data_IF_010219543416
#
_entry.id   IF_010219543416
#
_cell.length_a   1.000
_cell.length_b   1.000
_cell.length_c   1.000
_cell.angle_alpha   90.00
_cell.angle_beta   90.00
_cell.angle_gamma   90.00
#
_symmetry.space_group_name_H-M   'P 1'
#
loop_
_entity.id
_entity.type
_entity.pdbx_description
1 polymer ?
#
# COMPACT_ATOMS: atom_id res chain seq x y z
N UNK A 1 14.85 -15.04 -45.15
CA UNK A 1 15.16 -13.69 -44.84
C UNK A 1 13.54 -13.42 -43.75
N UNK A 2 13.43 -13.51 -42.64
CA UNK A 2 12.68 -13.01 -41.81
C UNK A 2 12.22 -11.66 -41.76
N UNK A 3 11.60 -10.97 -42.31
CA UNK A 3 11.11 -9.61 -41.97
C UNK A 3 10.55 -9.54 -40.46
N UNK A 4 11.76 -8.96 -39.45
CA UNK A 4 10.74 -7.88 -38.13
C UNK A 4 9.94 -7.11 -38.55
N UNK A 5 8.56 -7.07 -38.41
CA UNK A 5 7.62 -6.46 -38.40
C UNK A 5 8.01 -5.39 -36.60
N UNK A 6 8.25 -4.14 -37.03
CA UNK A 6 8.71 -3.33 -35.82
C UNK A 6 7.47 -3.09 -35.68
N UNK A 7 7.16 -2.85 -34.18
CA UNK A 7 5.86 -2.15 -33.31
C UNK A 7 5.36 -1.60 -33.90
N UNK A 8 4.61 -1.08 -34.48
CA UNK A 8 3.29 -0.28 -34.11
C UNK A 8 3.28 0.71 -33.27
N UNK A 9 3.62 2.12 -33.29
CA UNK A 9 3.91 3.43 -32.90
C UNK A 9 2.62 2.96 -31.62
N UNK A 10 2.74 3.30 -30.59
CA UNK A 10 1.19 3.47 -29.61
C UNK A 10 0.42 4.49 -30.27
N UNK A 11 -1.10 4.21 -30.33
CA UNK A 11 -2.25 5.29 -31.16
C UNK A 11 -2.39 6.48 -30.16
N UNK A 12 -1.86 7.62 -31.27
CA UNK A 12 -2.67 9.20 -30.95
C UNK A 12 -4.18 8.61 -29.97
N UNK A 13 -3.68 10.02 -28.62
CA UNK A 13 -5.34 9.62 -28.16
C UNK A 13 -6.23 10.05 -28.73
N UNK A 14 -6.46 10.78 -30.05
CA UNK A 14 -7.62 10.97 -31.28
C UNK A 14 -8.00 9.34 -32.17
N UNK A 15 -7.64 8.19 -31.48
CA UNK A 15 -7.88 7.26 -32.44
C UNK A 15 -8.42 6.03 -31.68
N UNK A 16 -9.32 6.42 -30.16
CA UNK A 16 -9.77 5.67 -29.09
C UNK A 16 -11.31 5.61 -29.64
N UNK A 17 -11.76 4.95 -30.14
CA UNK A 17 -13.03 4.66 -30.40
C UNK A 17 -13.74 4.64 -28.74
N UNK A 18 -14.65 5.58 -28.35
CA UNK A 18 -15.47 5.58 -26.82
C UNK A 18 -16.17 4.23 -26.91
N UNK A 19 -16.62 3.45 -28.10
CA UNK A 19 -17.82 2.80 -27.90
C UNK A 19 -16.72 1.38 -28.27
N UNK A 20 -15.86 1.26 -28.04
CA UNK A 20 -14.75 0.34 -27.82
C UNK A 20 -14.59 -0.22 -26.59
N UNK A 21 -14.62 0.75 -25.65
CA UNK A 21 -14.45 0.70 -24.05
C UNK A 21 -15.43 -0.46 -23.65
N UNK A 22 -14.26 -1.32 -22.79
CA UNK A 22 -15.69 -2.42 -21.79
C UNK A 22 -16.09 -1.89 -21.03
N UNK A 23 -17.66 -1.92 -20.59
CA UNK A 23 -18.53 -1.79 -19.52
C UNK A 23 -18.39 -2.11 -18.69
N UNK A 24 -18.23 -3.97 -19.07
CA UNK A 24 -18.75 -4.53 -18.09
C UNK A 24 -17.42 -4.84 -16.90
N UNK A 25 -17.81 -3.85 -15.31
CA UNK A 25 -16.73 -4.43 -14.42
C UNK A 25 -15.78 -5.12 -14.11
N UNK A 26 -16.06 -6.60 -14.56
CA UNK A 26 -15.29 -7.56 -14.73
C UNK A 26 -14.43 -7.83 -15.78
N UNK A 27 -14.86 -7.71 -17.04
CA UNK A 27 -14.02 -7.45 -17.80
C UNK A 27 -12.93 -6.36 -17.97
N UNK A 28 -13.38 -5.17 -17.48
CA UNK A 28 -11.94 -4.18 -17.39
C UNK A 28 -11.24 -4.21 -16.28
N UNK A 29 -11.16 -5.06 -15.50
CA UNK A 29 -10.93 -5.51 -14.44
C UNK A 29 -9.49 -6.61 -14.82
N UNK A 30 -10.46 -7.83 -15.72
CA UNK A 30 -9.67 -8.42 -16.44
C UNK A 30 -8.17 -8.04 -16.93
N UNK A 31 -8.92 -7.25 -17.70
CA UNK A 31 -7.68 -6.73 -18.82
C UNK A 31 -6.61 -5.74 -18.33
N UNK A 32 -7.36 -5.18 -17.10
CA UNK A 32 -6.50 -4.09 -16.92
C UNK A 32 -4.99 -4.89 -16.16
N UNK A 33 -5.29 -5.95 -15.29
CA UNK A 33 -4.56 -6.74 -14.66
C UNK A 33 -4.09 -7.38 -15.69
N UNK A 34 -4.45 -7.79 -16.99
CA UNK A 34 -3.78 -8.58 -17.74
C UNK A 34 -2.37 -7.33 -18.59
N UNK A 35 -2.68 -6.54 -18.94
CA UNK A 35 -1.75 -5.18 -19.30
C UNK A 35 -0.54 -4.94 -18.29
N UNK A 36 -1.47 -4.71 -16.93
CA UNK A 36 -0.20 -4.54 -15.78
C UNK A 36 0.69 -5.62 -15.67
N UNK A 37 0.04 -7.06 -15.69
CA UNK A 37 0.96 -7.93 -15.85
C UNK A 37 2.25 -7.92 -17.09
N UNK A 38 2.01 -7.60 -18.02
CA UNK A 38 2.83 -7.60 -19.73
C UNK A 38 3.72 -6.65 -19.63
N UNK A 39 3.25 -5.62 -19.38
CA UNK A 39 3.68 -4.15 -18.79
C UNK A 39 5.12 -4.57 -17.49
N UNK A 40 4.96 -4.78 -16.55
CA UNK A 40 5.65 -4.92 -15.06
C UNK A 40 6.50 -6.29 -15.42
N UNK A 41 7.98 -6.10 -15.64
CA UNK A 41 9.38 -7.15 -15.53
C UNK A 41 9.08 -7.07 -13.99
N UNK A 42 8.83 -8.75 -13.44
CA UNK A 42 8.80 -8.83 -11.66
C UNK A 42 10.35 -9.53 -11.70
N UNK A 43 10.71 -10.38 -12.69
CA UNK A 43 11.90 -11.44 -12.25
C UNK A 43 13.05 -11.23 -11.44
N UNK A 44 13.60 -9.72 -11.48
CA UNK A 44 14.13 -9.35 -10.14
C UNK A 44 13.82 -9.28 -8.84
N UNK A 45 11.84 -9.16 -8.60
CA UNK A 45 11.39 -9.75 -7.73
C UNK A 45 10.99 -10.88 -6.79
N UNK A 46 11.16 -11.31 -5.81
CA UNK A 46 10.88 -12.76 -5.20
C UNK A 46 9.20 -13.04 -5.49
N UNK A 47 9.18 -14.12 -6.11
CA UNK A 47 7.62 -14.40 -6.16
C UNK A 47 6.20 -13.83 -5.21
N UNK A 48 6.45 -13.89 -3.98
CA UNK A 48 5.64 -13.75 -2.74
C UNK A 48 4.94 -11.87 -3.09
N UNK A 49 6.08 -11.43 -3.43
CA UNK A 49 5.64 -9.65 -3.60
C UNK A 49 5.00 -9.71 -5.45
N UNK A 50 5.05 -10.39 -6.20
CA UNK A 50 4.25 -10.07 -7.19
C UNK A 50 2.83 -9.76 -7.26
N UNK A 51 2.15 -10.68 -6.39
CA UNK A 51 0.90 -9.88 -6.13
C UNK A 51 0.55 -8.58 -5.60
N UNK A 52 0.91 -8.05 -4.81
CA UNK A 52 1.46 -6.66 -3.98
C UNK A 52 2.17 -6.11 -5.22
N UNK A 53 3.18 -5.73 -5.43
CA UNK A 53 3.34 -4.97 -6.98
C UNK A 53 2.43 -4.64 -7.94
N UNK A 54 1.76 -6.09 -8.41
CA UNK A 54 1.10 -5.55 -9.77
C UNK A 54 -0.78 -5.15 -9.04
N UNK A 55 -0.63 -5.03 -7.91
CA UNK A 55 -1.72 -4.33 -7.33
C UNK A 55 -1.67 -2.76 -6.88
N UNK A 56 0.41 -2.76 -6.62
CA UNK A 56 0.41 -1.06 -7.01
C UNK A 56 0.44 -0.73 -7.99
N UNK A 57 0.98 -0.95 -9.02
CA UNK A 57 0.70 -0.76 -10.47
C UNK A 57 -0.56 -0.43 -11.13
N UNK A 58 -1.60 -1.29 -10.91
CA UNK A 58 -2.71 -1.14 -10.96
C UNK A 58 -2.91 0.42 -10.20
N UNK A 59 -2.97 0.28 -9.12
CA UNK A 59 -3.66 1.55 -8.26
C UNK A 59 -2.62 2.83 -8.68
N UNK A 60 -1.63 3.11 -8.93
CA UNK A 60 -1.08 4.15 -9.81
C UNK A 60 -1.10 4.22 -11.19
N UNK A 61 -1.18 3.17 -11.43
CA UNK A 61 -0.71 3.45 -13.25
C UNK A 61 0.14 3.43 -13.69
N UNK A 62 1.80 3.29 -12.95
CA UNK A 62 3.09 3.02 -13.32
C UNK A 62 3.41 1.79 -13.29
N UNK A 63 3.71 0.91 -14.48
CA UNK A 63 4.99 -0.07 -14.30
C UNK A 63 5.78 0.07 -13.56
N UNK A 64 6.61 1.32 -14.09
CA UNK A 64 7.82 1.16 -13.74
C UNK A 64 8.23 1.20 -11.78
N UNK A 65 7.10 1.57 -11.08
CA UNK A 65 7.12 1.85 -9.69
C UNK A 65 7.75 0.01 -9.12
N UNK A 66 7.57 -1.03 -10.10
CA UNK A 66 7.99 -1.99 -9.32
C UNK A 66 9.85 -2.01 -9.71
N UNK A 67 10.57 -1.18 -10.39
CA UNK A 67 12.02 -0.96 -10.09
C UNK A 67 12.27 -0.67 -8.28
N UNK A 68 11.38 0.48 -7.48
CA UNK A 68 11.46 1.08 -6.85
C UNK A 68 11.02 0.30 -5.38
N UNK A 69 10.39 -1.21 -5.79
CA UNK A 69 10.06 -1.45 -4.38
C UNK A 69 11.01 -2.60 -3.61
N UNK A 70 11.02 -1.46 -2.13
CA UNK A 70 12.17 -2.06 -1.54
C UNK A 70 11.49 -3.39 -0.08
N UNK A 71 12.32 -4.07 0.12
CA UNK A 71 11.42 -5.41 1.26
C UNK A 71 12.93 -5.29 1.91
N UNK A 72 12.23 -6.21 3.28
CA UNK A 72 13.21 -7.11 4.43
C UNK A 72 12.09 -8.02 4.46
N UNK A 73 12.89 -8.99 4.69
CA UNK A 73 12.11 -10.02 5.18
C UNK A 73 10.71 -10.69 4.70
N UNK A 74 9.88 -11.33 4.92
CA UNK A 74 8.65 -11.40 4.19
C UNK A 74 7.17 -10.96 4.64
N UNK A 75 7.01 -9.39 4.52
CA UNK A 75 6.17 -8.68 5.07
C UNK A 75 4.68 -9.06 4.83
N UNK A 76 4.60 -9.67 3.67
CA UNK A 76 3.58 -10.70 3.15
C UNK A 76 2.94 -12.00 4.02
N UNK A 77 3.93 -12.58 4.44
CA UNK A 77 3.18 -13.68 5.36
C UNK A 77 3.02 -12.92 6.48
N UNK A 78 4.47 -12.70 6.76
CA UNK A 78 4.34 -11.69 8.30
C UNK A 78 2.38 -10.65 8.00
N UNK A 79 2.16 -10.23 7.72
CA UNK A 79 0.61 -9.22 7.24
C UNK A 79 0.12 -10.34 7.48
N UNK A 80 -0.15 -11.29 6.48
CA UNK A 80 -1.13 -12.52 6.54
C UNK A 80 -1.68 -13.28 7.76
N UNK A 81 -0.63 -13.52 8.42
CA UNK A 81 -0.83 -14.40 9.53
C UNK A 81 -1.43 -13.42 10.79
N UNK A 82 -0.82 -12.19 10.92
CA UNK A 82 -1.24 -11.09 11.66
C UNK A 82 -2.77 -10.65 11.41
N UNK A 83 -2.93 -10.87 10.11
CA UNK A 83 -4.88 -10.17 9.98
C UNK A 83 -5.27 -11.63 10.44
N UNK A 84 -5.00 -12.30 10.07
CA UNK A 84 -5.65 -13.89 10.21
C UNK A 84 -5.96 -14.01 11.48
N UNK A 85 -5.37 -13.61 12.61
CA UNK A 85 -4.89 -13.33 13.94
C UNK A 85 -6.39 -12.27 14.28
N UNK A 86 -6.87 -11.41 13.54
CA UNK A 86 -7.48 -10.00 14.04
C UNK A 86 -6.80 -9.04 14.00
N UNK A 87 -5.04 -8.89 14.04
CA UNK A 87 -4.58 -7.67 14.51
C UNK A 87 -5.09 -6.82 13.60
N UNK A 88 -4.71 -5.30 13.96
CA UNK A 88 -5.46 -4.38 13.18
C UNK A 88 -4.76 -3.78 12.12
N UNK A 89 -5.16 -2.68 11.38
CA UNK A 89 -4.31 -2.42 10.35
C UNK A 89 -4.18 -0.55 11.12
N UNK A 90 -2.89 -0.24 11.00
CA UNK A 90 -2.81 1.14 11.80
C UNK A 90 -2.35 2.03 10.61
N UNK A 91 -3.08 3.14 10.71
CA UNK A 91 -2.94 3.50 8.89
C UNK A 91 -2.53 5.27 9.34
N UNK A 92 -1.36 5.74 8.69
CA UNK A 92 -1.05 6.87 9.05
C UNK A 92 -1.94 8.24 8.69
N UNK A 93 -3.25 7.97 7.79
CA UNK A 93 -4.06 8.97 7.25
C UNK A 93 -4.94 8.56 7.04
N UNK A 94 -6.25 9.31 6.93
CA UNK A 94 -7.77 9.09 6.74
C UNK A 94 -7.79 8.48 5.31
N UNK A 95 -6.96 8.87 3.91
CA UNK A 95 -6.55 8.73 3.12
C UNK A 95 -6.10 6.84 2.76
N UNK A 96 -5.01 6.65 3.79
CA UNK A 96 -4.84 5.52 3.42
C UNK A 96 -5.38 4.52 3.92
N UNK A 97 -6.11 4.80 5.07
CA UNK A 97 -7.15 4.59 5.67
C UNK A 97 -8.34 3.53 4.75
N UNK A 98 -8.68 4.91 4.14
CA UNK A 98 -10.29 4.70 3.23
C UNK A 98 -9.88 3.87 2.35
N UNK A 99 -8.85 3.93 1.59
CA UNK A 99 -8.05 2.50 0.42
C UNK A 99 -8.47 1.15 0.33
N UNK A 100 -8.11 1.04 2.32
CA UNK A 100 -8.09 -0.43 2.09
C UNK A 100 -9.75 -1.09 2.27
N UNK A 101 -10.23 -1.91 1.07
CA UNK A 101 -11.02 -2.52 1.06
C UNK A 101 -11.11 -3.59 2.00
N UNK A 102 -12.57 -2.70 3.37
CA UNK A 102 -12.41 -3.73 4.58
C UNK A 102 -13.69 -4.78 4.00
N UNK A 103 -14.17 -5.08 3.29
CA UNK A 103 -15.00 -6.47 2.45
C UNK A 103 -13.64 -7.69 2.65
N UNK A 104 -12.09 -7.20 2.67
CA UNK A 104 -11.15 -8.43 2.29
C UNK A 104 -10.18 -8.72 3.24
N UNK A 105 -10.56 -7.61 4.72
CA UNK A 105 -10.07 -8.21 6.21
C UNK A 105 -10.93 -9.16 6.36
N UNK A 106 -10.16 -10.11 7.34
CA UNK A 106 -10.38 -11.12 8.16
C UNK A 106 -11.67 -10.61 9.01
N UNK A 107 -12.26 -11.43 9.44
CA UNK A 107 -13.10 -11.29 10.40
C UNK A 107 -12.05 -11.43 12.16
N UNK A 108 -12.63 -9.93 12.78
CA UNK A 108 -11.71 -9.21 13.74
C UNK A 108 -10.88 -8.42 13.56
N UNK A 109 -10.03 -8.54 12.28
CA UNK A 109 -8.94 -7.31 11.70
C UNK A 109 -10.09 -6.00 11.61
N UNK A 110 -9.57 -4.59 12.16
CA UNK A 110 -9.98 -3.46 11.48
C UNK A 110 -9.09 -2.12 11.19
N UNK A 111 -9.24 -1.43 10.59
CA UNK A 111 -8.26 -0.26 10.40
C UNK A 111 -8.84 1.04 11.59
N UNK A 112 -7.28 1.56 11.72
CA UNK A 112 -7.51 2.23 12.89
C UNK A 112 -6.80 3.51 12.60
N UNK A 113 -6.73 4.27 12.17
CA UNK A 113 -6.37 6.32 11.99
C UNK A 113 -6.93 6.85 12.78
N UNK A 114 -5.51 7.98 13.88
CA UNK A 114 -5.96 8.47 15.27
C UNK A 114 -5.72 9.70 14.78
N UNK A 115 -5.30 10.26 13.65
CA UNK A 115 -4.53 11.64 13.28
C UNK A 115 -5.63 12.54 13.60
N UNK A 116 -7.47 12.12 13.80
CA UNK A 116 -7.96 13.33 14.43
C UNK A 116 -8.94 13.40 15.17
N UNK A 117 -7.58 12.38 16.53
CA UNK A 117 -8.09 12.65 17.47
C UNK A 117 -7.69 13.88 18.55
N UNK A 118 -8.61 14.00 19.35
CA UNK A 118 -8.46 14.97 20.11
C UNK A 118 -6.91 15.65 20.09
N UNK A 119 -6.20 14.46 20.94
CA UNK A 119 -5.35 14.83 21.75
C UNK A 119 -3.89 14.74 20.88
N UNK A 120 -3.85 14.42 19.23
CA UNK A 120 -3.24 14.63 18.05
C UNK A 120 -2.72 15.97 18.12
N UNK A 121 -3.49 17.22 18.37
CA UNK A 121 -3.08 18.51 18.20
C UNK A 121 -2.44 19.16 19.13
N UNK A 122 -1.99 18.79 20.36
CA UNK A 122 -1.28 19.25 21.43
C UNK A 122 -0.41 18.58 21.29
N UNK A 123 0.12 16.71 21.22
CA UNK A 123 1.07 16.10 21.16
C UNK A 123 1.63 16.44 20.21
N UNK A 124 1.44 17.18 19.28
CA UNK A 124 2.52 17.72 17.37
C UNK A 124 3.30 19.10 18.32
N UNK A 125 2.54 19.64 19.01
CA UNK A 125 2.78 20.84 19.80
C UNK A 125 4.09 20.59 20.66
N UNK A 126 3.27 20.13 21.50
CA UNK A 126 4.57 19.32 22.97
C UNK A 126 5.48 19.14 22.09
N UNK A 127 5.87 17.51 21.06
CA UNK A 127 6.79 16.72 20.77
C UNK A 127 7.44 17.82 19.46
N UNK A 128 6.97 19.04 18.63
CA UNK A 128 7.49 19.70 18.11
C UNK A 128 7.65 19.08 16.64
N UNK A 129 6.45 18.14 16.33
CA UNK A 129 6.69 17.73 15.27
C UNK A 129 5.06 17.70 14.08
N UNK A 130 4.77 17.03 13.34
CA UNK A 130 3.79 17.00 12.65
C UNK A 130 2.76 16.36 13.24
N UNK A 131 1.55 16.29 13.05
CA UNK A 131 0.29 15.94 13.55
C UNK A 131 0.04 14.63 13.31
N UNK A 132 0.68 13.82 11.98
CA UNK A 132 0.78 12.17 11.51
C UNK A 132 1.82 11.37 12.25
N UNK A 133 2.91 12.50 12.64
CA UNK A 133 3.73 12.09 13.43
C UNK A 133 3.51 11.95 14.93
N UNK A 134 2.57 12.59 15.16
CA UNK A 134 2.57 12.66 16.55
C UNK A 134 0.72 11.47 16.72
N UNK A 135 0.39 11.89 16.13
CA UNK A 135 -0.96 10.43 16.34
C UNK A 135 -0.13 8.95 15.91
N UNK A 136 0.93 8.99 16.10
CA UNK A 136 1.51 7.59 16.16
C UNK A 136 1.75 7.23 17.65
N UNK A 137 1.97 7.66 18.49
CA UNK A 137 2.34 8.00 19.81
C UNK A 137 0.70 7.00 20.54
N UNK A 138 -0.65 7.55 19.56
CA UNK A 138 -1.75 7.08 19.70
C UNK A 138 -1.58 5.38 19.39
N UNK A 139 -1.16 5.34 18.76
CA UNK A 139 -0.72 3.61 18.42
C UNK A 139 -0.11 2.76 19.40
N UNK A 140 0.71 3.37 20.33
CA UNK A 140 1.28 2.19 21.15
C UNK A 140 0.64 1.20 21.96
N UNK A 141 -0.66 1.28 22.31
CA UNK A 141 -1.72 0.23 22.65
C UNK A 141 -2.33 -0.79 22.12
N UNK A 142 -1.62 -0.02 20.40
CA UNK A 142 -2.40 -1.56 19.68
C UNK A 142 -1.33 -1.97 18.83
N UNK A 143 0.00 -1.11 19.12
CA UNK A 143 1.07 -1.77 17.93
C UNK A 143 2.11 -3.49 17.82
N UNK A 144 1.30 -4.00 19.11
CA UNK A 144 2.03 -5.17 19.22
C UNK A 144 1.52 -6.14 18.05
N UNK A 145 2.49 -6.71 16.85
CA UNK A 145 1.68 -7.14 16.15
C UNK A 145 1.19 -6.71 15.25
N UNK A 146 0.75 -5.39 15.17
CA UNK A 146 -0.45 -4.84 14.13
C UNK A 146 0.40 -4.86 12.57
N UNK A 147 -0.42 -4.77 12.00
CA UNK A 147 0.13 -4.37 10.54
C UNK A 147 -0.13 -2.81 10.48
N UNK A 148 1.23 -2.33 9.85
CA UNK A 148 1.02 -0.70 9.81
C UNK A 148 1.64 -0.44 8.39
N UNK A 149 0.68 0.82 7.98
CA UNK A 149 0.28 0.94 6.35
C UNK A 149 0.75 2.90 6.55
N UNK A 150 1.66 3.18 6.11
CA UNK A 150 1.96 4.14 5.63
C UNK A 150 2.00 5.08 4.48
N UNK A 151 1.24 5.56 3.98
CA UNK A 151 0.41 5.83 2.50
C UNK A 151 1.03 7.49 2.43
N UNK A 152 1.26 8.16 3.45
CA UNK A 152 1.41 9.73 2.41
C UNK A 152 2.26 10.64 3.51
N UNK A 153 2.96 10.56 4.71
CA UNK A 153 3.42 11.00 5.80
C UNK A 153 5.07 10.26 6.31
N UNK A 154 6.08 10.58 5.70
CA UNK A 154 7.15 10.39 5.95
C UNK A 154 7.62 10.34 7.26
N UNK A 155 7.20 11.48 7.85
CA UNK A 155 7.14 11.75 9.72
C UNK A 155 6.95 11.03 10.23
N UNK A 156 5.56 10.06 10.04
CA UNK A 156 5.20 9.05 11.15
C UNK A 156 5.80 7.64 10.58
N UNK A 157 6.69 7.26 9.40
CA UNK A 157 7.55 6.54 9.59
C UNK A 157 9.10 6.70 10.32
N UNK A 158 9.44 7.63 10.31
CA UNK A 158 10.45 8.21 11.21
C UNK A 158 10.03 8.16 12.35
N UNK A 159 8.85 8.74 13.16
CA UNK A 159 8.72 8.62 14.45
C UNK A 159 8.38 7.54 14.85
N UNK A 160 7.59 6.60 14.27
CA UNK A 160 7.60 5.07 14.20
C UNK A 160 8.88 4.41 14.78
N UNK A 161 9.45 5.03 13.52
CA UNK A 161 11.23 3.86 13.78
C UNK A 161 11.80 4.50 15.49
N UNK A 162 11.37 5.53 15.27
CA UNK A 162 12.03 6.02 16.70
C UNK A 162 11.47 5.66 18.08
N UNK A 163 10.15 5.49 17.63
CA UNK A 163 9.37 4.96 19.23
C UNK A 163 9.29 3.56 19.24
N UNK A 164 9.55 2.46 18.38
CA UNK A 164 10.39 0.91 18.32
C UNK A 164 10.93 0.62 19.33
N UNK A 165 11.58 1.30 19.48
CA UNK A 165 12.91 0.88 20.05
C UNK A 165 13.03 1.23 21.62
N UNK A 166 12.36 2.21 22.09
CA UNK A 166 11.89 2.94 23.38
C UNK A 166 10.34 2.25 23.76
N UNK A 167 9.55 1.70 23.31
CA UNK A 167 8.04 1.06 23.81
C UNK A 167 8.11 -0.56 23.36
N UNK A 168 9.65 -1.20 23.37
CA UNK A 168 9.74 -2.32 23.16
C UNK A 168 8.62 -3.23 22.41
N UNK A 169 8.13 -2.02 21.57
CA UNK A 169 6.03 -2.92 20.97
C UNK A 169 7.06 -3.21 19.23
N UNK A 170 6.69 -4.03 18.67
CA UNK A 170 7.12 -4.64 17.14
C UNK A 170 5.70 -4.91 16.47
N UNK A 171 5.11 -3.86 15.43
CA UNK A 171 4.42 -4.45 14.28
C UNK A 171 4.41 -5.86 13.93
N UNK A 172 3.52 -6.96 13.20
CA UNK A 172 4.22 -7.88 12.62
C UNK A 172 4.74 -7.50 11.38
N UNK A 173 4.32 -6.09 10.59
CA UNK A 173 4.88 -5.45 9.18
C UNK A 173 4.72 -4.17 8.77
N UNK A 174 5.09 -4.07 8.42
CA UNK A 174 5.16 -2.19 8.09
C UNK A 174 5.47 -2.09 6.40
N UNK A 175 4.23 -1.37 5.71
CA UNK A 175 4.05 -1.23 4.72
C UNK A 175 4.01 0.23 4.43
N UNK A 176 5.28 0.85 3.79
CA UNK A 176 5.56 2.63 3.45
C UNK A 176 5.97 2.68 1.70
#
# INVERSE_FOLDING_TARGET
MRTVTDPRPPATASEVDPASCPRDPAEIYRLSFARARAETPLDHLPPFLHPVVLRMVHACGLPEIARDVGWRGDPVAAARSALARGAPVLCDTRMTEAGIARGHLPPGSRTLCTLDEEPVRGLAAALGTTRTAAAVELWRPHLEGAVVAIGNAPTALFHLLDRMAAWRRRPAAIFA
#
